data_IF_301656256475
#
_entry.id   IF_301656256475
#
_cell.length_a   1.000
_cell.length_b   1.000
_cell.length_c   1.000
_cell.angle_alpha   90.00
_cell.angle_beta   90.00
_cell.angle_gamma   90.00
#
_symmetry.space_group_name_H-M   'P 1'
#
loop_
_entity.id
_entity.type
_entity.pdbx_description
1 polymer ?
#
# COMPACT_ATOMS: atom_id res chain seq x y z
N UNK A 1 38.11 46.84 26.88
CA UNK A 1 38.15 45.13 27.00
C UNK A 1 36.48 45.18 27.36
N UNK A 2 35.73 44.32 26.79
CA UNK A 2 35.66 43.59 25.71
C UNK A 2 34.52 44.05 24.94
N UNK A 3 34.62 44.23 23.76
CA UNK A 3 33.54 44.31 23.04
C UNK A 3 33.14 43.33 22.10
N UNK A 4 32.46 42.26 23.04
CA UNK A 4 31.96 40.68 22.48
C UNK A 4 30.75 40.81 21.06
N UNK A 5 31.52 41.15 20.07
CA UNK A 5 30.65 40.91 18.60
C UNK A 5 30.39 39.96 18.46
N UNK A 6 28.90 39.18 18.87
CA UNK A 6 28.41 37.75 18.82
C UNK A 6 27.79 37.97 17.31
N UNK A 7 28.22 37.33 16.48
CA UNK A 7 27.81 37.55 14.90
C UNK A 7 27.48 35.98 14.75
N UNK A 8 26.03 36.24 15.60
CA UNK A 8 25.07 35.17 15.18
C UNK A 8 24.80 34.91 13.65
N UNK A 9 25.65 34.01 12.77
CA UNK A 9 25.39 34.12 11.12
C UNK A 9 24.18 33.84 11.41
N UNK A 10 23.53 34.65 10.48
CA UNK A 10 21.87 34.32 9.99
C UNK A 10 21.95 32.73 9.60
N UNK A 11 21.88 31.87 9.83
CA UNK A 11 21.69 30.52 8.90
C UNK A 11 20.40 31.06 8.00
N UNK A 12 20.99 30.69 6.71
CA UNK A 12 19.85 30.93 5.55
C UNK A 12 18.83 30.10 5.82
N UNK A 13 17.53 30.11 6.30
CA UNK A 13 16.56 29.81 6.24
C UNK A 13 16.22 29.14 4.98
N UNK A 14 16.52 28.45 4.25
CA UNK A 14 16.63 27.39 2.90
C UNK A 14 14.95 27.03 3.02
N UNK A 15 13.94 27.63 2.34
CA UNK A 15 12.32 27.37 2.28
C UNK A 15 12.47 26.28 1.87
N UNK A 16 12.74 25.47 2.46
CA UNK A 16 11.56 23.58 2.34
C UNK A 16 10.94 23.77 1.31
N UNK A 17 11.56 24.28 0.33
CA UNK A 17 10.69 23.75 -0.92
C UNK A 17 9.94 22.17 -1.42
N UNK A 18 8.88 22.27 -0.84
CA UNK A 18 7.91 21.02 -0.80
C UNK A 18 8.41 20.40 -2.01
N UNK A 19 8.93 19.64 -1.94
CA UNK A 19 9.55 18.70 -3.29
C UNK A 19 8.14 18.22 -4.31
N UNK A 20 7.71 19.20 -4.61
CA UNK A 20 6.55 18.52 -5.83
C UNK A 20 7.57 17.78 -7.32
N UNK A 21 7.44 16.48 -6.95
CA UNK A 21 8.07 15.47 -8.12
C UNK A 21 7.19 15.51 -9.50
N UNK A 22 7.98 16.30 -10.26
CA UNK A 22 7.19 16.10 -11.73
C UNK A 22 7.50 15.04 -12.60
N UNK A 23 6.14 14.23 -13.24
CA UNK A 23 6.68 13.44 -14.01
C UNK A 23 7.04 14.27 -15.45
N UNK A 24 8.04 13.79 -15.97
CA UNK A 24 8.59 14.52 -17.10
C UNK A 24 8.86 13.23 -18.39
N UNK A 25 7.79 13.62 -19.44
CA UNK A 25 8.03 12.80 -20.60
C UNK A 25 9.00 12.89 -21.45
N UNK A 26 10.33 11.90 -21.33
CA UNK A 26 11.73 12.68 -22.98
C UNK A 26 11.21 11.58 -24.27
N UNK A 27 11.92 12.10 -24.94
CA UNK A 27 11.69 12.06 -26.33
C UNK A 27 11.85 10.45 -26.55
N UNK A 28 11.10 9.59 -27.07
CA UNK A 28 10.88 8.16 -27.32
C UNK A 28 10.03 7.25 -25.46
N UNK A 29 9.27 8.26 -25.16
CA UNK A 29 8.12 8.02 -24.33
C UNK A 29 8.83 7.24 -22.78
N UNK A 30 10.28 7.54 -22.77
CA UNK A 30 10.65 7.21 -21.47
C UNK A 30 10.13 7.84 -20.16
N UNK A 31 9.91 7.53 -18.93
CA UNK A 31 9.02 8.23 -17.57
C UNK A 31 10.48 8.91 -16.64
N UNK A 32 11.13 10.46 -16.31
CA UNK A 32 11.46 10.80 -15.67
C UNK A 32 11.14 11.40 -14.79
N UNK A 33 11.56 10.90 -13.43
CA UNK A 33 10.98 12.04 -11.90
C UNK A 33 11.87 13.13 -11.42
N UNK A 34 11.50 14.83 -11.30
CA UNK A 34 12.27 15.74 -11.10
C UNK A 34 12.11 16.64 -10.39
N UNK A 35 12.99 16.97 -9.72
CA UNK A 35 12.27 17.97 -8.74
C UNK A 35 12.28 19.23 -9.19
N UNK A 36 12.23 19.61 -10.66
CA UNK A 36 12.21 20.80 -11.40
C UNK A 36 11.08 20.66 -12.76
N UNK A 37 10.44 21.34 -12.37
CA UNK A 37 9.17 21.69 -13.64
C UNK A 37 9.49 21.52 -14.87
N UNK A 38 9.29 20.63 -15.85
CA UNK A 38 9.50 20.27 -17.31
C UNK A 38 9.54 21.76 -18.00
N UNK A 39 10.36 21.66 -18.37
CA UNK A 39 10.91 22.70 -19.54
C UNK A 39 9.65 23.21 -20.88
N UNK A 40 9.27 21.75 -21.09
CA UNK A 40 8.07 21.72 -21.75
C UNK A 40 6.75 21.85 -21.76
N UNK A 41 5.82 22.86 -22.10
CA UNK A 41 4.48 22.91 -21.66
C UNK A 41 3.78 21.73 -21.84
N UNK A 42 3.87 20.18 -21.38
CA UNK A 42 3.56 18.93 -21.39
C UNK A 42 3.37 18.33 -19.81
N UNK A 43 3.26 19.44 -19.32
CA UNK A 43 3.15 19.05 -17.53
C UNK A 43 1.15 18.26 -17.73
N UNK A 44 1.39 17.22 -17.90
CA UNK A 44 0.58 15.91 -18.04
C UNK A 44 0.32 16.13 -16.25
N UNK A 45 0.07 17.23 -15.69
CA UNK A 45 -0.65 17.60 -14.36
C UNK A 45 -1.38 16.90 -13.56
N UNK A 46 -0.52 15.37 -13.21
CA UNK A 46 -1.59 14.22 -12.35
C UNK A 46 -0.84 15.54 -11.17
N UNK A 47 -1.74 16.22 -10.52
CA UNK A 47 -1.99 16.65 -9.31
C UNK A 47 -1.59 15.52 -8.11
N UNK A 48 -0.93 15.57 -7.35
CA UNK A 48 -0.53 14.39 -6.65
C UNK A 48 -1.39 15.34 -5.49
N UNK A 49 -2.00 15.70 -5.61
CA UNK A 49 -3.22 15.28 -4.43
C UNK A 49 -2.91 13.96 -3.64
N UNK A 50 -2.03 14.37 -2.16
CA UNK A 50 -1.73 13.12 -1.31
C UNK A 50 -3.55 12.62 -1.50
N UNK A 51 -3.57 11.23 -1.35
CA UNK A 51 -4.48 10.61 -0.40
C UNK A 51 -4.07 9.78 0.47
N UNK A 52 -4.44 10.18 2.13
CA UNK A 52 -4.40 9.40 2.78
C UNK A 52 -5.62 7.66 2.23
N UNK A 53 -4.72 6.33 2.51
CA UNK A 53 -5.45 5.60 1.70
C UNK A 53 -6.65 5.38 1.57
N UNK A 54 -7.23 4.68 -0.07
CA UNK A 54 -8.19 4.29 -0.80
C UNK A 54 -9.04 5.17 -1.21
N UNK A 55 -9.11 4.46 -2.70
CA UNK A 55 -10.19 4.89 -3.79
C UNK A 55 -10.00 5.53 -4.64
N UNK A 56 -9.83 5.03 -6.20
CA UNK A 56 -9.92 5.02 -7.10
C UNK A 56 -9.42 6.11 -8.09
N UNK A 57 -8.44 5.97 -9.14
CA UNK A 57 -8.35 6.00 -10.17
C UNK A 57 -8.46 5.25 -11.51
N UNK A 58 -9.21 5.57 -12.49
CA UNK A 58 -10.02 4.87 -13.39
C UNK A 58 -8.71 5.40 -14.44
N UNK A 59 -7.49 3.83 -14.80
CA UNK A 59 -7.12 4.24 -15.76
C UNK A 59 -7.37 3.24 -16.97
N UNK A 60 -8.06 3.47 -18.37
CA UNK A 60 -8.01 2.60 -19.77
C UNK A 60 -6.86 2.39 -19.70
N UNK A 61 -7.06 0.91 -19.89
CA UNK A 61 -6.23 -0.07 -21.11
C UNK A 61 -7.50 -1.05 -21.85
N UNK A 62 -7.58 -1.17 -22.95
CA UNK A 62 -8.64 -2.40 -23.25
C UNK A 62 -7.59 -3.55 -23.60
N UNK A 63 -8.97 -4.48 -23.28
CA UNK A 63 -8.48 -5.88 -23.74
C UNK A 63 -8.33 -6.90 -23.29
N UNK A 64 -8.85 -8.13 -22.37
CA UNK A 64 -8.77 -9.33 -21.52
C UNK A 64 -9.41 -9.02 -20.40
N UNK A 65 -10.87 -9.69 -20.21
CA UNK A 65 -11.53 -9.37 -18.95
C UNK A 65 -11.06 -9.32 -17.68
N UNK A 66 -10.52 -8.75 -17.56
CA UNK A 66 -10.24 -7.97 -15.98
C UNK A 66 -11.55 -7.62 -15.38
N UNK A 67 -11.80 -8.71 -14.31
CA UNK A 67 -12.73 -8.13 -13.95
C UNK A 67 -12.50 -7.38 -13.16
N UNK A 68 -12.79 -5.88 -13.01
CA UNK A 68 -12.71 -4.29 -12.20
C UNK A 68 -12.77 -5.09 -11.15
N UNK A 69 -11.73 -5.16 -9.93
CA UNK A 69 -12.31 -5.15 -8.94
C UNK A 69 -12.70 -4.25 -8.86
N UNK A 70 -13.80 -4.38 -7.58
CA UNK A 70 -14.66 -2.90 -7.11
C UNK A 70 -14.73 -3.04 -5.70
N UNK A 71 -14.00 -2.18 -5.17
CA UNK A 71 -14.02 -2.20 -3.79
C UNK A 71 -13.14 -2.76 -2.26
N UNK A 72 -13.30 -3.54 -1.33
CA UNK A 72 -12.49 -4.10 -0.45
C UNK A 72 -12.33 -5.55 -1.30
N UNK A 73 -11.83 -5.32 -2.40
CA UNK A 73 -11.61 -6.99 -2.69
C UNK A 73 -9.84 -7.43 -2.94
N UNK A 74 -9.44 -8.44 -3.04
CA UNK A 74 -8.36 -8.72 -3.07
C UNK A 74 -7.77 -9.29 -3.97
N UNK A 75 -6.78 -9.24 -4.68
CA UNK A 75 -5.86 -9.79 -5.80
C UNK A 75 -4.73 -10.31 -5.08
N UNK A 76 -4.08 -11.56 -4.86
CA UNK A 76 -2.86 -11.92 -4.18
C UNK A 76 -2.36 -13.40 -4.63
N UNK A 77 -1.54 -13.46 -5.21
CA UNK A 77 -0.67 -14.68 -5.16
C UNK A 77 0.22 -15.33 -4.36
N UNK A 78 0.34 -16.53 -3.66
CA UNK A 78 1.03 -16.91 -2.22
C UNK A 78 1.51 -18.06 -2.78
N UNK A 79 2.68 -18.73 -3.25
CA UNK A 79 3.43 -19.41 -3.49
C UNK A 79 3.37 -20.86 -2.39
N UNK A 80 4.28 -19.96 -1.49
CA UNK A 80 4.96 -20.40 -0.68
C UNK A 80 4.75 -19.98 0.97
N UNK A 81 3.92 -19.95 1.51
CA UNK A 81 3.71 -18.48 2.48
C UNK A 81 3.33 -18.96 4.01
N UNK A 82 4.37 -18.95 5.33
CA UNK A 82 3.27 -19.16 6.00
C UNK A 82 2.03 -18.31 6.65
N UNK A 83 1.26 -19.60 7.01
CA UNK A 83 -0.16 -18.98 7.39
C UNK A 83 -0.63 -18.28 8.33
N UNK A 84 0.33 -17.96 9.46
CA UNK A 84 0.07 -16.51 9.95
C UNK A 84 1.12 -15.58 9.48
N UNK A 85 1.58 -15.36 8.44
CA UNK A 85 2.26 -14.37 7.95
C UNK A 85 0.71 -14.14 6.42
N UNK A 86 0.29 -14.64 5.87
CA UNK A 86 -0.86 -14.78 5.02
C UNK A 86 -1.70 -14.14 6.16
N UNK A 87 -2.24 -14.37 7.19
CA UNK A 87 -2.97 -13.66 8.16
C UNK A 87 -3.20 -12.76 8.61
N UNK A 88 -1.16 -12.15 8.54
CA UNK A 88 -1.31 -10.89 8.43
C UNK A 88 -1.06 -9.93 7.72
N UNK A 89 -1.28 -10.23 6.26
CA UNK A 89 -0.96 -9.42 5.29
C UNK A 89 -3.26 -8.86 4.59
N UNK A 90 -3.76 -9.96 5.66
CA UNK A 90 -4.80 -9.69 5.70
C UNK A 90 -5.73 -8.94 6.32
N UNK A 91 -5.28 -9.03 7.56
CA UNK A 91 -5.42 -8.33 8.30
C UNK A 91 -4.80 -6.66 8.10
N UNK A 92 -4.15 -6.38 7.29
CA UNK A 92 -3.79 -5.08 6.92
C UNK A 92 -4.53 -4.57 6.16
N UNK A 93 -4.29 -5.61 5.32
CA UNK A 93 -5.28 -5.12 4.07
C UNK A 93 -6.59 -4.82 4.44
N UNK A 94 -7.86 -5.41 5.27
CA UNK A 94 -8.98 -5.30 6.27
C UNK A 94 -9.15 -3.79 6.49
N UNK A 95 -7.92 -3.45 7.18
CA UNK A 95 -7.62 -2.35 8.26
C UNK A 95 -8.07 -3.37 9.79
N UNK A 96 -7.50 -4.38 9.94
CA UNK A 96 -8.23 -5.41 11.03
C UNK A 96 -6.53 -5.72 11.83
N UNK A 97 -6.49 -5.68 12.96
CA UNK A 97 -5.07 -6.20 13.83
C UNK A 97 -5.25 -7.85 13.58
N UNK A 98 -4.09 -8.61 14.05
CA UNK A 98 -4.06 -9.95 13.57
C UNK A 98 -3.57 -10.38 15.47
N UNK A 99 -4.77 -11.46 16.32
CA UNK A 99 -4.31 -11.54 17.57
C UNK A 99 -4.35 -13.06 17.07
N UNK A 100 -3.12 -13.68 16.31
CA UNK A 100 -3.27 -15.61 16.35
C UNK A 100 -2.28 -16.03 17.69
N UNK A 101 -3.10 -17.19 17.93
CA UNK A 101 -2.57 -18.26 18.73
C UNK A 101 -1.28 -18.26 18.30
N UNK A 102 -0.12 -19.23 19.18
CA UNK A 102 1.29 -19.63 18.45
C UNK A 102 1.08 -21.15 17.87
N UNK A 103 -0.43 -21.92 18.09
CA UNK A 103 -0.66 -23.11 17.46
C UNK A 103 -0.70 -22.97 16.06
N UNK A 104 -1.11 -21.95 15.35
CA UNK A 104 -1.09 -21.11 14.32
C UNK A 104 0.05 -21.79 13.20
N UNK A 105 0.15 -22.96 12.76
CA UNK A 105 1.72 -23.04 12.07
C UNK A 105 1.29 -23.64 11.07
N UNK A 106 2.40 -23.66 9.48
CA UNK A 106 2.24 -24.09 8.82
C UNK A 106 2.32 -23.19 7.16
N UNK A 107 2.53 -23.81 6.46
CA UNK A 107 2.22 -22.76 4.88
C UNK A 107 1.30 -23.54 3.75
N UNK A 108 1.33 -22.82 2.96
CA UNK A 108 0.35 -23.00 1.85
C UNK A 108 0.66 -21.75 0.48
N UNK A 109 0.08 -22.11 -0.41
CA UNK A 109 -0.14 -21.69 -1.55
C UNK A 109 -1.60 -21.08 -1.96
N UNK A 110 -1.75 -19.84 -2.29
CA UNK A 110 -3.27 -19.49 -2.33
C UNK A 110 -2.80 -18.23 -3.68
N UNK A 111 -4.48 -18.18 -4.53
CA UNK A 111 -4.33 -17.45 -5.89
C UNK A 111 -5.80 -17.12 -5.24
N UNK A 112 -6.07 -15.37 -5.27
CA UNK A 112 -6.98 -15.08 -5.36
C UNK A 112 -7.61 -13.60 -5.67
N UNK A 113 -8.35 -13.69 -6.74
CA UNK A 113 -8.86 -12.70 -8.15
C UNK A 113 -9.72 -12.27 -7.70
N UNK A 114 -10.01 -10.81 -7.42
CA UNK A 114 -11.10 -10.29 -6.70
C UNK A 114 -12.20 -10.94 -5.67
N UNK A 115 -11.15 -11.27 -4.65
CA UNK A 115 -11.84 -12.04 -3.61
C UNK A 115 -12.47 -11.40 -2.63
N UNK A 116 -13.26 -11.08 -2.03
CA UNK A 116 -13.37 -10.49 -0.15
C UNK A 116 -12.52 -10.81 0.52
N UNK A 117 -11.67 -10.06 1.50
CA UNK A 117 -11.14 -10.12 2.63
C UNK A 117 -11.40 -11.66 3.73
N UNK A 118 -12.83 -11.44 4.27
CA UNK A 118 -13.36 -12.30 5.06
C UNK A 118 -13.73 -13.87 4.30
N UNK A 119 -14.08 -13.72 2.67
CA UNK A 119 -14.31 -15.11 1.93
C UNK A 119 -12.81 -15.69 1.84
N UNK A 120 -11.51 -14.92 1.96
CA UNK A 120 -10.42 -15.08 2.05
C UNK A 120 -10.18 -15.77 3.07
N UNK A 121 -10.30 -14.96 4.34
CA UNK A 121 -10.21 -15.68 5.57
C UNK A 121 -10.54 -16.90 5.98
N UNK A 122 -12.03 -17.09 5.69
CA UNK A 122 -12.66 -17.85 5.94
C UNK A 122 -12.02 -19.42 4.77
N UNK A 123 -11.71 -19.21 3.55
CA UNK A 123 -11.01 -19.93 3.05
C UNK A 123 -9.59 -20.91 3.52
N UNK A 124 -8.83 -19.42 3.61
CA UNK A 124 -7.92 -20.14 4.21
C UNK A 124 -8.05 -21.20 6.08
N UNK A 125 -9.03 -20.33 6.88
CA UNK A 125 -9.38 -21.31 7.97
C UNK A 125 -9.54 -22.73 8.24
N UNK A 126 -10.79 -22.92 6.78
CA UNK A 126 -11.02 -24.16 6.55
C UNK A 126 -9.79 -24.99 5.82
N UNK A 127 -8.87 -24.59 5.17
CA UNK A 127 -7.99 -25.42 4.84
C UNK A 127 -6.83 -25.11 5.45
N UNK A 128 -6.82 -24.87 7.04
CA UNK A 128 -6.03 -25.11 7.78
C UNK A 128 -6.56 -25.59 9.01
N UNK A 129 -7.95 -26.33 9.03
CA UNK A 129 -8.14 -26.42 10.72
C UNK A 129 -8.33 -25.33 11.26
N UNK A 130 -8.37 -23.63 10.99
CA UNK A 130 -8.24 -23.10 11.96
C UNK A 130 -9.65 -22.33 12.09
N UNK A 131 -10.01 -21.78 13.64
CA UNK A 131 -11.44 -21.45 14.12
C UNK A 131 -10.56 -19.55 14.17
N UNK A 132 -11.46 -19.11 13.34
CA UNK A 132 -11.15 -17.67 12.90
C UNK A 132 -12.58 -16.80 13.87
N UNK A 133 -12.44 -15.81 14.26
CA UNK A 133 -13.19 -15.07 14.42
C UNK A 133 -12.61 -13.71 14.74
N UNK A 134 -13.93 -12.25 14.17
CA UNK A 134 -13.57 -11.22 14.04
C UNK A 134 -14.66 -10.49 15.36
N UNK A 135 -13.60 -9.75 16.27
CA UNK A 135 -14.43 -8.85 16.86
C UNK A 135 -13.61 -7.39 17.22
N UNK A 136 -14.53 -6.21 17.14
CA UNK A 136 -13.83 -5.02 17.37
C UNK A 136 -12.80 -4.53 16.60
N UNK A 137 -12.65 -4.93 15.64
CA UNK A 137 -11.27 -5.13 14.25
C UNK A 137 -9.91 -5.72 14.53
N UNK A 138 -10.41 -6.74 15.48
CA UNK A 138 -9.23 -7.65 15.49
C UNK A 138 -9.66 -9.32 15.05
N UNK A 139 -9.16 -9.69 14.06
CA UNK A 139 -8.97 -11.51 14.15
C UNK A 139 -8.34 -12.06 14.88
N UNK A 140 -8.97 -12.85 15.62
CA UNK A 140 -8.86 -14.03 16.08
C UNK A 140 -8.44 -15.13 15.66
N UNK A 141 -7.62 -16.07 15.87
CA UNK A 141 -7.19 -16.88 14.89
C UNK A 141 -6.64 -17.84 15.71
N UNK A 142 -6.81 -19.49 15.91
CA UNK A 142 -6.35 -20.78 16.78
C UNK A 142 -6.77 -21.66 15.74
N UNK A 143 -5.91 -22.88 15.98
CA UNK A 143 -6.20 -24.05 15.64
C UNK A 143 -7.45 -25.00 16.31
N UNK A 144 -8.36 -25.26 15.26
CA UNK A 144 -9.62 -25.75 15.57
C UNK A 144 -9.04 -27.31 16.73
#
# INVERSE_FOLDING_TARGET
>A
MNRLAILFILALFQPSAFAAVYKCEINGGKIEYQATPCANKQATSSKLAQPAPSSSAPGTTPSGERKQCVGKELRINFTDMPVRATLQVLADFSGNKLAADASVNGSGAFSYECVPWDTVLQDIASRHNLIVKVENGTIFSRKR
#
